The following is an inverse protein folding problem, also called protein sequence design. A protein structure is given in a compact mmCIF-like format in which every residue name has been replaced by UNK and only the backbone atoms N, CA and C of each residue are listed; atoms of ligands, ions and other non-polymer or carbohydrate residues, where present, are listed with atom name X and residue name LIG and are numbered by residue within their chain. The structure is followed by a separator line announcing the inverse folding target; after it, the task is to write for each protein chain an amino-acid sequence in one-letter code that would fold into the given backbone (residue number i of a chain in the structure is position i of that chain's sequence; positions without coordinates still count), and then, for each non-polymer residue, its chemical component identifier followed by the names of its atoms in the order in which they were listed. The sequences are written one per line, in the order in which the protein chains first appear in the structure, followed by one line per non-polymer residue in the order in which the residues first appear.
data_IF_079522471576
#
_entry.id   IF_079522471576
#
_cell.length_a   1.000
_cell.length_b   1.000
_cell.length_c   1.000
_cell.angle_alpha   90.00
_cell.angle_beta   90.00
_cell.angle_gamma   90.00
#
_symmetry.space_group_name_H-M   'P 1'
#
loop_
_entity.id
_entity.type
_entity.pdbx_description
1 polymer ?
#
# COMPACT_ATOMS: atom_id res chain seq x y z
N UNK A 1 -32.54 -38.97 -14.03
CA UNK A 1 -31.94 -38.56 -12.81
C UNK A 1 -30.70 -37.49 -13.19
N UNK A 2 -30.85 -35.77 -13.08
CA UNK A 2 -29.76 -35.37 -13.49
C UNK A 2 -29.91 -33.96 -13.05
N UNK A 3 -29.24 -33.95 -11.34
CA UNK A 3 -29.41 -32.37 -10.67
C UNK A 3 -28.35 -32.13 -10.59
N UNK A 4 -28.32 -30.78 -11.56
CA UNK A 4 -27.34 -29.88 -11.77
C UNK A 4 -27.16 -29.12 -10.36
N UNK A 5 -25.44 -29.38 -9.92
CA UNK A 5 -25.38 -28.42 -9.22
C UNK A 5 -25.86 -26.97 -9.18
N UNK A 6 -27.14 -25.92 -8.17
CA UNK A 6 -27.00 -24.94 -7.69
C UNK A 6 -25.99 -24.26 -7.18
N UNK A 7 -25.53 -23.34 -8.11
CA UNK A 7 -24.46 -22.21 -8.45
C UNK A 7 -24.51 -21.51 -6.78
N UNK A 8 -23.71 -21.45 -5.89
CA UNK A 8 -23.64 -20.91 -4.61
C UNK A 8 -23.37 -19.75 -5.31
N UNK A 9 -24.46 -18.75 -5.56
CA UNK A 9 -24.01 -17.08 -5.26
C UNK A 9 -24.19 -16.96 -4.40
N UNK A 10 -23.61 -16.69 -3.09
CA UNK A 10 -23.76 -15.87 -1.66
C UNK A 10 -22.53 -15.93 -1.21
N UNK A 11 -21.81 -14.59 -1.65
CA UNK A 11 -21.07 -14.12 -1.32
C UNK A 11 -21.56 -12.80 -0.53
N UNK A 12 -22.16 -12.91 0.81
CA UNK A 12 -22.19 -11.60 1.40
C UNK A 12 -20.90 -11.00 1.03
N UNK A 13 -21.37 -9.23 0.44
CA UNK A 13 -20.37 -8.20 0.18
C UNK A 13 -19.83 -7.69 1.25
N UNK A 14 -18.96 -6.86 2.00
CA UNK A 14 -18.46 -6.25 2.97
C UNK A 14 -18.06 -4.82 2.52
N UNK A 15 -18.80 -3.72 2.30
CA UNK A 15 -17.93 -2.39 1.87
C UNK A 15 -17.00 -1.56 3.00
N UNK A 16 -17.48 -2.22 3.77
CA UNK A 16 -17.01 -1.59 5.27
C UNK A 16 -15.03 -1.44 5.42
N UNK A 17 -14.64 -2.25 5.00
CA UNK A 17 -13.34 -2.65 5.12
C UNK A 17 -12.40 -2.21 4.14
N UNK A 18 -12.93 -2.75 3.00
CA UNK A 18 -12.47 -1.36 1.77
C UNK A 18 -12.59 -0.39 1.49
N UNK A 19 -13.44 0.10 2.16
CA UNK A 19 -14.07 1.56 2.40
C UNK A 19 -12.85 1.97 3.14
N UNK A 20 -13.14 1.43 3.86
CA UNK A 20 -11.96 2.29 5.27
C UNK A 20 -10.31 1.92 5.22
N UNK A 21 -10.07 1.10 4.29
CA UNK A 21 -8.34 0.83 3.90
C UNK A 21 -7.95 2.36 2.90
N UNK A 22 -9.39 2.58 1.91
CA UNK A 22 -8.58 3.09 0.89
C UNK A 22 -8.78 4.68 1.24
N UNK A 23 -9.72 4.84 2.38
CA UNK A 23 -10.16 6.14 3.02
C UNK A 23 -9.03 6.66 4.19
N UNK A 24 -8.26 5.66 4.63
CA UNK A 24 -6.64 5.53 5.55
C UNK A 24 -5.60 5.84 4.32
N UNK A 25 -5.71 5.37 3.60
CA UNK A 25 -4.44 5.52 2.47
C UNK A 25 -4.56 6.70 1.98
N UNK A 26 -5.77 7.36 1.39
CA UNK A 26 -5.99 8.50 1.22
C UNK A 26 -4.92 9.32 2.16
N UNK A 27 -5.80 9.80 2.87
CA UNK A 27 -5.64 10.73 4.03
C UNK A 27 -4.01 10.56 4.52
N UNK A 28 -3.29 9.41 4.75
CA UNK A 28 -1.99 9.15 5.13
C UNK A 28 -1.61 9.69 3.98
N UNK A 29 -2.03 9.44 2.64
CA UNK A 29 -1.20 10.03 1.25
C UNK A 29 -1.24 11.44 1.21
N UNK A 30 -2.25 11.86 1.37
CA UNK A 30 -2.08 13.13 1.83
C UNK A 30 -1.39 14.13 2.56
N UNK A 31 -1.23 13.39 3.89
CA UNK A 31 -0.41 13.84 5.01
C UNK A 31 1.36 13.94 4.46
N UNK A 32 1.67 12.85 3.68
CA UNK A 32 2.85 12.45 2.94
C UNK A 32 3.09 13.57 1.69
N UNK A 33 1.97 13.22 1.07
CA UNK A 33 2.26 14.33 -0.05
C UNK A 33 2.70 15.74 0.34
N UNK A 34 1.43 16.04 0.93
CA UNK A 34 1.92 17.75 2.13
C UNK A 34 3.45 18.12 2.24
N UNK A 35 3.69 17.34 3.36
CA UNK A 35 5.21 16.98 4.01
C UNK A 35 6.21 17.12 3.07
N UNK A 36 5.91 16.30 1.92
CA UNK A 36 7.33 16.72 1.16
C UNK A 36 6.42 18.18 0.28
N UNK A 37 6.07 18.38 -0.07
CA UNK A 37 6.00 19.60 -0.51
C UNK A 37 6.02 20.69 0.54
N UNK A 38 6.08 21.01 1.70
CA UNK A 38 6.87 21.69 2.66
C UNK A 38 8.41 21.53 3.03
N UNK A 39 9.00 20.44 2.89
CA UNK A 39 10.41 19.87 3.33
C UNK A 39 11.06 19.74 1.56
N UNK A 40 11.01 19.12 0.68
CA UNK A 40 10.69 18.63 -0.82
C UNK A 40 10.38 19.33 -1.69
N UNK A 41 10.35 20.66 -2.12
CA UNK A 41 9.31 21.37 -2.91
C UNK A 41 9.64 21.24 -4.13
N UNK A 42 11.36 20.94 -4.73
CA UNK A 42 11.71 20.35 -5.92
C UNK A 42 11.74 19.42 -6.09
N UNK A 43 11.33 18.35 -5.53
CA UNK A 43 10.81 17.20 -5.77
C UNK A 43 9.51 16.86 -5.91
N UNK A 44 8.36 17.60 -5.38
CA UNK A 44 7.13 17.48 -5.77
C UNK A 44 6.57 18.37 -6.76
N UNK A 45 7.98 19.26 -7.39
CA UNK A 45 7.83 19.89 -8.62
C UNK A 45 7.97 19.55 -9.84
N UNK A 46 8.78 18.77 -9.41
CA UNK A 46 9.74 17.75 -10.22
C UNK A 46 9.08 16.43 -11.04
N UNK A 47 8.14 16.07 -10.02
CA UNK A 47 7.27 14.55 -9.91
C UNK A 47 5.96 15.34 -10.24
N UNK A 48 5.64 16.09 -10.13
CA UNK A 48 3.97 16.57 -9.76
C UNK A 48 2.94 15.63 -9.06
N UNK A 49 1.97 15.21 -9.55
CA UNK A 49 0.95 13.87 -9.45
C UNK A 49 1.24 12.22 -9.25
N UNK A 50 2.92 12.75 -10.12
CA UNK A 50 3.17 11.15 -10.57
C UNK A 50 3.78 10.26 -9.48
N UNK A 51 4.20 11.15 -8.56
CA UNK A 51 4.79 11.25 -6.93
C UNK A 51 4.09 10.49 -6.27
N UNK A 52 3.09 11.40 -6.28
CA UNK A 52 2.14 11.64 -5.05
C UNK A 52 1.46 9.66 -6.03
N UNK A 53 1.34 9.20 -6.49
CA UNK A 53 0.14 8.04 -7.33
C UNK A 53 1.29 7.12 -6.52
N UNK A 54 2.69 7.29 -6.93
CA UNK A 54 3.97 6.42 -6.33
C UNK A 54 3.38 6.08 -4.96
N UNK A 55 3.31 7.26 -4.16
CA UNK A 55 3.27 7.34 -2.77
C UNK A 55 1.29 6.31 -2.26
N UNK A 56 0.16 6.86 -3.11
CA UNK A 56 -0.80 6.40 -2.58
C UNK A 56 -0.28 4.94 -2.87
N UNK A 57 0.12 4.35 -4.29
CA UNK A 57 0.10 2.65 -4.34
C UNK A 57 0.30 2.16 -3.37
N UNK A 58 1.60 2.47 -2.96
CA UNK A 58 2.50 1.92 -1.97
C UNK A 58 1.89 1.80 -0.25
N UNK A 59 1.24 3.20 -0.40
CA UNK A 59 0.39 3.40 1.04
C UNK A 59 -1.00 2.40 0.77
N UNK A 60 -1.48 2.39 -0.16
CA UNK A 60 -2.73 1.48 -0.02
C UNK A 60 -2.50 0.36 -0.01
N UNK A 61 -1.46 -0.29 -0.61
CA UNK A 61 -0.73 -2.11 0.07
C UNK A 61 -0.78 -1.91 1.43
N UNK A 62 0.05 -1.00 2.19
CA UNK A 62 0.67 -1.06 3.31
C UNK A 62 -0.76 -0.68 4.05
N UNK A 63 -1.81 0.10 4.04
CA UNK A 63 -3.09 -0.01 4.23
C UNK A 63 -4.19 -1.46 4.44
N UNK A 64 -3.87 -1.74 3.28
CA UNK A 64 -4.78 -3.35 3.25
C UNK A 64 -4.59 -4.26 3.75
N UNK A 65 -2.70 -4.45 3.80
CA UNK A 65 -2.14 -5.55 4.18
C UNK A 65 -2.27 -5.22 5.90
N UNK A 66 -2.13 -4.51 6.21
CA UNK A 66 -2.52 -4.23 8.43
C UNK A 66 -3.78 -4.43 8.24
N UNK A 67 -4.87 -3.57 7.68
CA UNK A 67 -6.39 -4.08 7.84
C UNK A 67 -6.56 -5.87 7.40
N UNK A 68 -5.74 -6.18 6.39
CA UNK A 68 -6.30 -7.56 6.23
C UNK A 68 -5.76 -8.34 7.35
N UNK A 69 -4.09 -8.23 8.15
CA UNK A 69 -3.79 -9.24 8.95
C UNK A 69 -4.20 -8.52 10.40
N UNK A 70 -4.39 -7.26 10.73
CA UNK A 70 -4.51 -7.09 12.20
C UNK A 70 -5.94 -7.30 12.64
N UNK A 71 -7.06 -6.88 11.66
CA UNK A 71 -8.42 -6.99 11.48
C UNK A 71 -9.04 -8.60 11.04
N UNK A 72 -8.22 -8.70 10.22
CA UNK A 72 -9.46 -10.12 9.29
C UNK A 72 -8.53 -11.24 9.41
N UNK A 73 -7.71 -11.30 10.00
CA UNK A 73 -7.01 -12.70 10.16
C UNK A 73 -6.56 -13.04 8.81
N UNK A 74 -5.86 -12.31 7.79
CA UNK A 74 -5.28 -12.58 6.68
C UNK A 74 -3.74 -12.86 7.30
N UNK A 75 -3.44 -13.49 6.26
CA UNK A 75 -1.83 -14.17 5.98
C UNK A 75 -1.27 -13.44 4.81
N UNK A 76 0.40 -13.09 5.94
CA UNK A 76 1.20 -12.60 4.46
C UNK A 76 2.20 -13.83 3.71
N UNK A 77 1.81 -13.67 2.42
CA UNK A 77 2.27 -14.31 1.47
C UNK A 77 3.85 -14.30 1.41
N UNK A 78 3.83 -13.10 0.92
CA UNK A 78 5.89 -12.23 0.61
C UNK A 78 6.22 -12.75 1.58
N UNK A 79 7.74 -13.54 1.62
CA UNK A 79 8.46 -13.87 2.32
C UNK A 79 9.31 -12.41 2.73
N UNK A 80 9.49 -11.54 1.99
CA UNK A 80 10.05 -10.24 2.78
C UNK A 80 9.27 -9.13 3.52
N UNK A 81 7.84 -9.35 3.06
CA UNK A 81 7.22 -8.27 4.14
C UNK A 81 6.75 -9.16 5.45
N UNK A 82 6.50 -10.62 5.53
CA UNK A 82 6.37 -11.32 6.62
C UNK A 82 7.32 -11.06 7.27
N UNK A 83 8.86 -10.80 6.88
CA UNK A 83 9.95 -11.38 7.76
C UNK A 83 9.86 -9.95 9.04
N UNK A 84 9.45 -8.60 7.93
CA UNK A 84 9.46 -7.31 8.60
C UNK A 84 7.69 -7.35 9.80
N UNK A 85 6.97 -8.11 9.26
CA UNK A 85 5.63 -8.21 10.34
C UNK A 85 6.36 -9.44 11.57
N UNK A 86 6.65 -10.12 11.11
CA UNK A 86 7.34 -11.12 12.25
C UNK A 86 8.33 -10.23 13.10
N UNK A 87 9.01 -9.25 12.77
CA UNK A 87 9.72 -8.69 13.50
C UNK A 87 9.28 -7.64 14.25
N UNK A 88 7.91 -7.05 14.21
CA UNK A 88 8.00 -5.91 14.13
C UNK A 88 6.96 -6.62 15.46
N UNK A 89 6.30 -7.60 15.62
CA UNK A 89 5.63 -9.01 16.48
C UNK A 89 6.57 -8.74 17.86
N UNK A 90 7.58 -8.95 18.00
CA UNK A 90 8.78 -8.50 18.96
C UNK A 90 8.77 -7.40 19.60
N UNK A 91 8.36 -5.88 18.53
CA UNK A 91 8.51 -5.30 19.54
C UNK A 91 7.97 -4.59 20.35
N UNK A 92 7.88 -3.58 21.91
CA UNK A 92 6.45 -3.15 22.67
C UNK A 92 5.71 -2.59 22.34
N UNK A 93 5.50 -2.18 21.11
CA UNK A 93 4.57 -1.26 20.62
C UNK A 93 3.75 -2.06 20.00
N UNK A 94 3.84 -3.58 19.87
CA UNK A 94 2.69 -4.46 19.42
C UNK A 94 1.51 -4.47 19.99
N UNK A 95 1.24 -3.91 21.11
CA UNK A 95 0.90 -4.41 22.27
C UNK A 95 -0.75 -2.88 21.73
N UNK A 96 -0.11 -1.93 21.50
CA UNK A 96 -0.49 -0.94 20.73
C UNK A 96 -0.84 -0.76 19.57
N UNK A 97 -0.34 -0.83 18.64
CA UNK A 97 -0.25 -0.66 17.37
C UNK A 97 -0.66 -2.21 16.32
N UNK A 98 -0.72 -3.15 16.93
CA UNK A 98 -0.88 -4.30 15.62
C UNK A 98 0.53 -4.96 15.78
N UNK A 99 0.59 -5.86 14.62
CA UNK A 99 1.47 -6.20 14.17
C UNK A 99 2.44 -5.74 12.69
N UNK A 100 1.56 -4.86 12.11
CA UNK A 100 1.90 -4.56 10.69
C UNK A 100 2.27 -3.11 10.62
N UNK A 101 1.99 -2.57 12.05
CA UNK A 101 2.60 -0.76 11.40
C UNK A 101 4.14 -0.63 11.34
N UNK A 102 5.05 -1.15 11.38
CA UNK A 102 6.49 -0.96 11.04
C UNK A 102 6.45 -1.36 9.57
N UNK A 103 5.59 -2.12 8.75
CA UNK A 103 5.73 -2.60 7.84
C UNK A 103 4.88 -1.26 6.60
N UNK A 104 3.70 -0.42 7.43
CA UNK A 104 3.16 0.78 7.25
C UNK A 104 4.57 1.43 6.67
N UNK A 105 5.12 1.83 8.09
CA UNK A 105 6.40 2.96 8.00
C UNK A 105 7.37 2.62 6.86
N UNK A 106 8.01 1.67 6.69
CA UNK A 106 8.85 0.69 5.54
C UNK A 106 8.27 1.44 4.38
N UNK A 107 7.01 1.01 3.99
CA UNK A 107 6.72 1.27 2.88
C UNK A 107 6.20 2.62 2.41
N UNK A 108 6.04 3.76 3.73
CA UNK A 108 5.87 5.37 3.22
C UNK A 108 7.05 5.60 2.64
N UNK A 109 8.52 5.08 4.20
CA UNK A 109 9.46 5.78 3.18
C UNK A 109 10.30 5.05 2.80
N UNK A 110 10.13 3.79 1.70
CA UNK A 110 10.21 3.39 0.41
C UNK A 110 9.22 4.28 -0.35
N UNK A 111 8.05 4.78 -0.65
CA UNK A 111 7.63 5.89 -1.40
C UNK A 111 8.32 7.09 -1.46
N UNK A 112 8.59 7.68 -0.41
CA UNK A 112 8.86 9.18 -0.12
C UNK A 112 10.56 8.91 -0.76
N UNK A 113 10.99 7.82 -0.52
CA UNK A 113 12.79 7.32 -0.82
C UNK A 113 12.92 7.61 -2.09
N UNK A 114 12.11 6.63 -2.99
CA UNK A 114 11.86 6.28 -3.86
C UNK A 114 11.73 7.91 -5.04
N UNK A 115 10.67 8.41 -4.57
CA UNK A 115 10.08 9.39 -5.26
C UNK A 115 11.12 10.55 -5.20
N UNK A 116 11.99 10.65 -4.43
CA UNK A 116 13.04 11.71 -4.09
C UNK A 116 14.09 11.39 -4.70
N UNK A 117 14.52 10.64 -4.76
CA UNK A 117 15.87 9.30 -5.05
C UNK A 117 15.73 9.82 -6.99
N UNK A 118 14.66 8.67 -7.62
CA UNK A 118 14.05 9.09 -9.26
C UNK A 118 13.92 10.50 -9.35
N UNK A 119 13.74 11.88 -8.67
CA UNK A 119 13.65 13.09 -8.71
C UNK A 119 14.65 13.43 -8.91
N UNK A 120 15.77 13.38 -8.19
CA UNK A 120 17.32 13.82 -8.13
C UNK A 120 17.95 13.01 -8.82
N UNK A 121 18.01 12.82 -9.57
CA UNK A 121 18.31 11.76 -10.50
C UNK A 121 18.90 12.30 -11.76
N UNK A 122 19.96 12.77 -12.40
CA UNK A 122 20.14 13.81 -13.59
C UNK A 122 20.62 12.52 -14.75
N UNK A 123 20.85 11.58 -14.55
CA UNK A 123 21.19 10.76 -15.14
C UNK A 123 20.34 9.56 -15.92
N UNK A 124 19.43 9.59 -15.37
CA UNK A 124 17.58 9.34 -15.89
C UNK A 124 17.19 9.61 -16.91
N UNK A 125 16.89 9.38 -17.95
CA UNK A 125 16.03 9.80 -19.62
C UNK A 125 14.28 9.81 -18.22
N UNK A 126 13.66 10.94 -19.05
CA UNK A 126 12.32 11.01 -18.76
C UNK A 126 11.17 10.26 -19.10
N UNK A 127 11.46 9.18 -19.63
CA UNK A 127 10.65 8.05 -19.85
C UNK A 127 11.40 7.09 -19.33
N UNK A 128 12.57 6.84 -18.65
CA UNK A 128 12.94 6.05 -17.76
C UNK A 128 12.50 6.28 -16.45
N UNK A 129 12.49 7.81 -16.10
CA UNK A 129 11.89 7.95 -14.56
C UNK A 129 10.53 7.22 -14.36
N UNK A 130 9.74 7.69 -15.61
CA UNK A 130 8.47 7.55 -15.32
C UNK A 130 7.73 5.76 -15.71
N UNK A 131 9.04 5.59 -16.52
CA UNK A 131 9.07 3.96 -15.86
C UNK A 131 9.16 3.27 -14.73
N UNK A 132 10.27 4.03 -14.54
CA UNK A 132 10.49 3.55 -12.97
C UNK A 132 9.22 3.72 -12.04
N UNK A 133 8.47 5.37 -11.68
CA UNK A 133 7.56 5.29 -11.39
C UNK A 133 6.31 4.55 -11.57
N UNK A 134 5.76 3.83 -12.92
CA UNK A 134 4.37 3.08 -13.16
C UNK A 134 5.35 1.62 -12.48
N UNK A 135 6.43 1.05 -12.49
CA UNK A 135 6.87 -0.20 -11.65
C UNK A 135 6.43 0.07 -10.11
N UNK A 136 6.86 1.14 -9.83
CA UNK A 136 6.97 1.38 -8.36
C UNK A 136 5.61 1.14 -7.76
N UNK A 137 4.87 2.50 -8.39
CA UNK A 137 3.21 2.33 -8.87
C UNK A 137 2.72 0.80 -8.69
N UNK A 138 3.13 0.33 -9.35
CA UNK A 138 2.45 -1.43 -9.64
C UNK A 138 2.63 -2.26 -8.90
N UNK A 139 4.40 -2.27 -8.36
CA UNK A 139 4.46 -2.97 -7.12
C UNK A 139 4.20 -3.14 -5.87
N UNK A 140 3.04 -1.77 -5.31
CA UNK A 140 2.67 -1.29 -4.38
C UNK A 140 0.78 -1.69 -4.59
N UNK A 141 0.44 -1.06 -5.70
CA UNK A 141 -0.56 -1.01 -6.04
C UNK A 141 -1.80 -2.26 -6.91
N UNK A 142 -0.71 -3.26 -6.77
CA UNK A 142 -1.35 -4.71 -7.52
C UNK A 142 -1.38 -5.43 -6.22
N UNK A 143 -0.66 -5.30 -5.17
CA UNK A 143 -0.65 -6.19 -4.08
C UNK A 143 -2.05 -5.70 -3.33
N UNK A 144 -2.32 -4.44 -3.74
CA UNK A 144 -3.44 -3.55 -2.76
C UNK A 144 -4.37 -3.73 -3.48
N UNK A 145 -5.17 -4.13 -4.87
CA UNK A 145 -6.09 -4.46 -5.48
C UNK A 145 -6.64 -6.12 -5.34
N UNK A 146 -5.50 -7.01 -5.32
CA UNK A 146 -5.43 -8.30 -4.22
C UNK A 146 -6.34 -8.13 -2.80
N UNK A 147 -5.71 -7.48 -1.85
CA UNK A 147 -5.97 -7.32 -0.77
C UNK A 147 -7.66 -6.88 -0.88
N UNK A 148 -8.00 -5.72 -1.53
CA UNK A 148 -9.50 -4.94 -1.30
C UNK A 148 -10.23 -6.07 -1.97
N UNK A 149 -10.04 -6.74 -3.08
CA UNK A 149 -10.88 -7.74 -3.53
C UNK A 149 -11.12 -8.65 -2.26
N UNK A 150 -9.95 -9.21 -1.64
CA UNK A 150 -10.03 -10.54 -0.21
C UNK A 150 -11.01 -9.66 0.62
N UNK A 151 -10.74 -8.66 1.24
CA UNK A 151 -11.80 -7.87 2.01
C UNK A 151 -12.53 -7.26 1.56
N UNK A 152 -13.81 -7.59 0.15
CA UNK A 152 -15.01 -7.64 -0.19
C UNK A 152 -15.66 -8.69 -0.01
N UNK A 153 -14.93 -9.82 0.00
CA UNK A 153 -15.21 -11.14 -0.20
C UNK A 153 -15.77 -11.80 1.45
N UNK A 154 -15.46 -11.29 2.56
CA UNK A 154 -15.26 -11.68 3.52
C UNK A 154 -16.47 -12.06 4.19
#
# INVERSE_FOLDING_TARGET
MASLPVAVFGADFCLFWPLLSTLSAVVLTVGLWAAMRLRLSDVTEQTGWVGGLVIFGQVLDAITTLVGIDRLGFTEEVFLSRLIIESTARLPLTDLLGTTWLFVLVKCGLAVGIVTLLARTDDASRAERWLLFGITFGAGFGPALNNLSLQVAI
#
